data_IF_979589277647
#
_entry.id   IF_979589277647
#
_cell.length_a   1.000
_cell.length_b   1.000
_cell.length_c   1.000
_cell.angle_alpha   90.00
_cell.angle_beta   90.00
_cell.angle_gamma   90.00
#
_symmetry.space_group_name_H-M   'P 1'
#
loop_
_entity.id
_entity.type
_entity.pdbx_description
1 polymer ?
#
# COMPACT_ATOMS: atom_id res chain seq x y z
N UNK A 1 -51.42 -27.86 -27.38
CA UNK A 1 -50.37 -27.19 -27.25
C UNK A 1 -50.83 -25.29 -27.58
N UNK A 2 -50.84 -24.88 -27.28
CA UNK A 2 -51.00 -22.76 -27.55
C UNK A 2 -49.83 -22.95 -26.17
N UNK A 3 -48.60 -22.44 -26.77
CA UNK A 3 -47.43 -21.56 -25.91
C UNK A 3 -47.56 -20.42 -26.29
N UNK A 4 -47.13 -19.29 -25.78
CA UNK A 4 -46.60 -17.80 -25.71
C UNK A 4 -47.50 -16.67 -25.18
N UNK A 5 -47.44 -15.85 -24.53
CA UNK A 5 -45.96 -15.51 -23.87
C UNK A 5 -45.84 -13.91 -23.25
N UNK A 6 -45.21 -14.46 -21.64
CA UNK A 6 -45.30 -12.89 -21.46
C UNK A 6 -44.72 -11.73 -21.93
N UNK A 7 -45.40 -10.96 -22.96
CA UNK A 7 -44.39 -9.76 -23.54
C UNK A 7 -45.14 -9.22 -22.78
N UNK A 8 -43.89 -8.67 -22.74
CA UNK A 8 -44.05 -6.59 -22.11
C UNK A 8 -44.25 -5.53 -23.13
N UNK A 9 -45.28 -4.71 -22.59
CA UNK A 9 -46.00 -3.73 -23.40
C UNK A 9 -45.33 -2.83 -24.27
N UNK A 10 -45.06 -2.79 -25.41
CA UNK A 10 -44.52 -1.86 -26.54
C UNK A 10 -44.97 -0.14 -25.77
N UNK A 11 -45.61 0.04 -24.99
CA UNK A 11 -45.92 1.38 -24.35
C UNK A 11 -44.66 1.38 -23.44
N UNK A 12 -44.62 0.00 -22.74
CA UNK A 12 -43.42 0.25 -21.47
C UNK A 12 -41.90 0.31 -21.52
N UNK A 13 -41.92 -0.29 -23.14
CA UNK A 13 -40.81 -0.34 -23.80
C UNK A 13 -40.25 0.90 -23.98
N UNK A 14 -41.14 1.99 -24.41
CA UNK A 14 -41.17 3.47 -24.82
C UNK A 14 -40.37 4.51 -23.50
N UNK A 15 -41.38 4.15 -22.61
CA UNK A 15 -41.21 4.53 -21.23
C UNK A 15 -39.66 4.19 -20.77
N UNK A 16 -38.99 3.09 -21.04
CA UNK A 16 -37.96 2.62 -20.44
C UNK A 16 -37.46 3.56 -21.33
N UNK A 17 -36.75 3.14 -22.65
CA UNK A 17 -36.35 3.93 -23.56
C UNK A 17 -35.95 5.75 -23.17
N UNK A 18 -36.74 6.35 -23.34
CA UNK A 18 -37.17 7.30 -22.85
C UNK A 18 -36.63 8.16 -21.57
N UNK A 19 -36.34 7.13 -20.27
CA UNK A 19 -35.93 7.08 -19.04
C UNK A 19 -34.40 6.85 -19.12
N UNK A 20 -33.61 5.90 -19.98
CA UNK A 20 -32.46 5.68 -20.24
C UNK A 20 -32.11 6.49 -20.65
N UNK A 21 -32.39 7.09 -21.81
CA UNK A 21 -32.07 8.23 -22.94
C UNK A 21 -31.65 9.84 -21.89
N UNK A 22 -32.44 9.88 -21.05
CA UNK A 22 -32.51 11.03 -19.89
C UNK A 22 -31.17 10.87 -19.30
N UNK A 23 -31.18 9.61 -18.92
CA UNK A 23 -29.96 9.39 -17.73
C UNK A 23 -28.76 9.50 -18.83
N UNK A 24 -28.73 8.76 -19.68
CA UNK A 24 -27.31 9.05 -20.52
C UNK A 24 -26.95 10.17 -20.80
N UNK A 25 -27.45 11.12 -21.05
CA UNK A 25 -27.88 12.47 -21.38
C UNK A 25 -27.39 13.37 -19.70
N UNK A 26 -27.86 13.36 -19.03
CA UNK A 26 -27.52 13.71 -18.02
C UNK A 26 -25.78 13.26 -17.50
N UNK A 27 -25.73 11.84 -17.61
CA UNK A 27 -24.46 10.96 -16.98
C UNK A 27 -23.48 11.80 -18.20
N UNK A 28 -23.50 12.60 -19.25
CA UNK A 28 -22.50 13.40 -20.32
C UNK A 28 -22.60 14.56 -19.55
N UNK A 29 -23.37 14.93 -19.47
CA UNK A 29 -23.39 16.48 -18.80
C UNK A 29 -22.27 16.60 -17.39
N UNK A 30 -23.05 15.02 -16.72
CA UNK A 30 -21.71 15.72 -15.33
C UNK A 30 -20.48 15.38 -16.04
N UNK A 31 -20.18 14.75 -16.79
CA UNK A 31 -18.86 13.90 -17.48
C UNK A 31 -17.94 15.13 -17.90
N UNK A 32 -18.76 16.31 -18.82
CA UNK A 32 -18.45 17.54 -19.61
C UNK A 32 -17.88 18.52 -18.83
N UNK A 33 -18.88 18.17 -17.27
CA UNK A 33 -18.52 19.28 -16.64
C UNK A 33 -17.29 18.77 -15.85
N UNK A 34 -17.40 17.62 -15.19
CA UNK A 34 -16.47 16.83 -14.84
C UNK A 34 -14.70 17.46 -15.46
N UNK A 35 -14.89 17.13 -16.73
CA UNK A 35 -13.87 17.11 -17.73
C UNK A 35 -13.46 18.91 -17.90
N UNK A 36 -14.40 19.65 -17.59
CA UNK A 36 -14.28 21.69 -17.79
C UNK A 36 -13.27 21.69 -16.59
N UNK A 37 -13.93 20.70 -15.46
CA UNK A 37 -12.97 21.05 -13.78
C UNK A 37 -11.59 20.60 -14.48
N UNK A 38 -11.66 19.76 -14.48
CA UNK A 38 -10.11 19.12 -14.61
C UNK A 38 -9.47 19.93 -15.61
N UNK A 39 -9.54 20.27 -16.77
CA UNK A 39 -8.89 21.04 -17.53
C UNK A 39 -8.71 22.66 -17.13
N UNK A 40 -9.62 23.28 -16.11
CA UNK A 40 -9.67 24.40 -15.67
C UNK A 40 -8.76 24.27 -14.49
N UNK A 41 -8.09 23.50 -14.30
CA UNK A 41 -7.31 22.50 -12.82
C UNK A 41 -6.03 23.12 -13.58
N UNK A 42 -5.54 22.25 -14.36
CA UNK A 42 -4.53 21.90 -15.04
C UNK A 42 -3.93 23.54 -15.52
N UNK A 43 -4.94 24.56 -16.01
CA UNK A 43 -4.15 25.54 -16.25
C UNK A 43 -3.99 26.79 -15.86
N UNK A 44 -4.09 26.38 -14.53
CA UNK A 44 -3.74 27.42 -13.06
C UNK A 44 -2.97 26.74 -11.96
N UNK A 45 -1.85 25.46 -11.98
CA UNK A 45 -1.37 25.01 -11.12
C UNK A 45 0.24 24.98 -10.92
N UNK A 46 0.92 25.61 -12.19
CA UNK A 46 2.24 25.95 -12.01
C UNK A 46 2.70 27.34 -10.92
N UNK A 47 2.00 28.29 -10.41
CA UNK A 47 2.63 28.77 -9.87
C UNK A 47 2.03 28.86 -7.92
N UNK A 48 1.03 28.40 -8.06
CA UNK A 48 0.75 28.36 -6.57
C UNK A 48 0.94 27.15 -5.61
N UNK A 49 1.40 26.32 -5.72
CA UNK A 49 1.90 25.07 -5.24
C UNK A 49 3.53 24.97 -4.88
N UNK A 50 4.10 25.74 -5.45
CA UNK A 50 5.55 25.65 -5.48
C UNK A 50 6.52 26.28 -4.29
N UNK A 51 5.86 26.51 -3.38
CA UNK A 51 5.91 27.34 -1.74
C UNK A 51 5.26 26.73 -0.49
N UNK A 52 5.18 25.64 -0.56
CA UNK A 52 4.87 25.66 0.70
C UNK A 52 6.39 25.25 1.77
N UNK A 53 6.54 26.61 2.75
CA UNK A 53 7.79 26.91 3.12
C UNK A 53 7.33 25.63 4.57
N UNK A 54 8.03 24.45 4.70
CA UNK A 54 7.74 23.55 5.75
C UNK A 54 8.93 24.17 7.26
N UNK A 55 8.43 24.71 7.76
CA UNK A 55 8.52 24.81 8.88
C UNK A 55 10.05 24.06 9.89
N UNK A 56 11.47 24.18 10.39
CA UNK A 56 12.26 23.05 10.12
C UNK A 56 12.04 22.03 11.39
N UNK A 57 11.03 22.77 12.71
CA UNK A 57 10.75 22.67 13.80
C UNK A 57 9.17 21.43 13.92
N UNK A 58 8.54 21.54 12.57
CA UNK A 58 6.97 21.10 12.45
C UNK A 58 7.84 19.57 12.38
N UNK A 59 7.02 18.97 12.89
CA UNK A 59 6.78 17.47 13.17
C UNK A 59 6.09 16.84 12.56
N UNK A 60 6.68 16.15 11.54
CA UNK A 60 6.19 14.92 10.49
C UNK A 60 5.85 13.62 11.42
N UNK A 61 4.51 13.38 10.39
CA UNK A 61 4.85 12.16 11.35
C UNK A 61 5.19 10.73 10.15
N UNK A 62 5.83 9.79 10.31
CA UNK A 62 6.10 8.74 9.60
C UNK A 62 6.04 7.23 10.51
N UNK A 63 5.35 6.75 9.29
CA UNK A 63 5.06 5.12 9.68
C UNK A 63 6.09 4.00 9.21
N UNK A 64 6.54 3.26 9.72
CA UNK A 64 7.15 2.01 9.75
C UNK A 64 6.13 0.57 9.01
N UNK A 65 7.14 0.26 7.94
CA UNK A 65 6.13 -0.28 6.60
C UNK A 65 7.12 -1.48 6.34
N UNK A 66 8.32 -1.68 7.14
CA UNK A 66 9.05 -3.15 7.01
C UNK A 66 8.38 -4.01 8.23
N UNK A 67 8.72 -5.23 8.08
CA UNK A 67 7.96 -6.23 8.75
C UNK A 67 9.10 -7.01 10.33
N UNK A 68 10.21 -5.75 10.15
CA UNK A 68 10.80 -5.92 11.31
C UNK A 68 11.35 -5.07 11.86
N UNK A 69 11.53 -4.58 13.00
CA UNK A 69 12.51 -3.45 13.54
C UNK A 69 13.15 -2.63 12.95
N UNK A 70 12.81 -1.37 12.51
CA UNK A 70 13.59 -0.70 11.37
C UNK A 70 14.08 0.74 12.43
N UNK A 71 15.35 0.78 12.05
CA UNK A 71 16.48 1.82 12.72
C UNK A 71 16.65 3.16 11.11
N UNK A 72 16.70 4.27 11.79
CA UNK A 72 16.59 5.17 10.78
C UNK A 72 17.67 5.97 11.78
N UNK A 73 18.60 7.02 11.06
CA UNK A 73 19.39 7.33 12.05
C UNK A 73 19.79 8.99 10.67
N UNK A 74 19.87 10.38 11.68
CA UNK A 74 20.18 11.59 11.13
C UNK A 74 21.34 11.51 10.08
N UNK A 75 22.42 10.61 10.16
CA UNK A 75 23.70 10.80 9.70
C UNK A 75 23.81 8.80 9.04
N UNK A 76 24.77 9.28 8.29
CA UNK A 76 25.36 7.70 7.48
C UNK A 76 26.03 7.18 8.76
N UNK A 77 25.82 5.66 8.31
CA UNK A 77 26.23 4.46 9.49
C UNK A 77 25.73 4.60 10.79
N UNK A 78 24.52 4.82 11.04
CA UNK A 78 23.54 4.89 12.31
C UNK A 78 24.37 5.84 13.60
N UNK A 79 24.90 7.00 12.81
CA UNK A 79 25.42 8.01 14.02
C UNK A 79 24.65 8.85 13.70
N UNK A 80 24.57 9.81 14.94
CA UNK A 80 23.87 11.27 14.71
C UNK A 80 22.68 10.58 15.91
N UNK A 81 21.43 11.11 15.26
CA UNK A 81 19.95 10.91 16.32
C UNK A 81 19.53 9.31 15.64
N UNK A 82 19.42 8.41 16.32
CA UNK A 82 18.91 7.42 15.80
C UNK A 82 17.07 7.32 16.24
N UNK A 83 16.23 7.00 15.36
CA UNK A 83 14.81 6.54 15.72
C UNK A 83 15.00 4.93 15.34
N UNK A 84 14.34 4.36 15.92
CA UNK A 84 14.08 2.94 16.30
C UNK A 84 12.30 2.75 16.15
N UNK A 85 11.75 2.25 15.33
CA UNK A 85 10.68 1.22 15.36
C UNK A 85 10.14 -0.05 15.63
N UNK A 86 9.67 -0.31 16.27
CA UNK A 86 9.68 -1.26 17.02
C UNK A 86 8.51 -2.90 16.03
N UNK A 87 7.71 -2.47 15.41
CA UNK A 87 7.37 -3.08 14.67
C UNK A 87 6.36 -2.50 13.80
N UNK A 88 5.98 -3.61 12.71
CA UNK A 88 5.01 -2.68 11.48
C UNK A 88 3.73 -1.81 11.94
N UNK A 89 4.00 -0.90 11.14
CA UNK A 89 2.87 0.17 11.15
C UNK A 89 3.27 1.13 12.80
N UNK A 90 4.30 0.97 13.24
CA UNK A 90 4.73 2.13 14.25
C UNK A 90 4.88 3.38 13.95
N UNK A 91 4.55 4.41 14.27
CA UNK A 91 4.31 5.77 14.18
C UNK A 91 5.17 6.14 14.98
N UNK A 92 6.40 7.49 14.64
CA UNK A 92 7.09 8.54 14.81
C UNK A 92 7.19 9.62 14.39
N UNK A 93 7.21 10.40 15.02
CA UNK A 93 7.14 11.90 14.88
C UNK A 93 8.47 12.87 15.12
N UNK A 94 9.05 12.82 13.69
CA UNK A 94 10.32 13.69 13.75
C UNK A 94 10.31 15.19 12.85
N UNK A 95 11.20 16.17 14.13
CA UNK A 95 11.03 17.69 13.00
C UNK A 95 11.57 17.13 12.17
N UNK A 96 11.27 18.14 10.66
CA UNK A 96 11.42 18.03 9.66
C UNK A 96 13.02 18.22 9.02
N UNK A 97 13.57 19.47 10.06
CA UNK A 97 15.06 19.00 9.43
C UNK A 97 15.47 17.89 9.61
N UNK A 98 15.38 17.28 10.85
CA UNK A 98 16.22 16.09 10.85
C UNK A 98 15.30 14.66 10.39
N UNK A 99 14.25 14.90 9.48
CA UNK A 99 13.62 13.90 8.71
C UNK A 99 14.30 14.51 7.28
N UNK A 100 14.50 15.43 6.89
CA UNK A 100 15.67 15.98 5.64
C UNK A 100 16.50 15.06 5.72
N UNK A 101 17.72 15.46 6.95
CA UNK A 101 18.31 14.65 6.91
C UNK A 101 18.33 12.97 6.80
N UNK A 102 17.65 12.43 7.34
CA UNK A 102 16.96 10.88 7.34
C UNK A 102 16.79 10.77 5.79
N UNK A 103 16.35 11.52 5.39
CA UNK A 103 15.85 11.32 3.43
C UNK A 103 17.18 10.80 3.30
N UNK A 104 18.21 11.91 3.11
CA UNK A 104 19.46 11.98 2.36
C UNK A 104 20.28 10.79 2.41
N UNK A 105 20.16 10.29 3.49
CA UNK A 105 20.93 9.31 4.38
C UNK A 105 20.18 8.17 4.04
N UNK A 106 18.87 7.46 3.95
CA UNK A 106 18.40 6.79 3.68
C UNK A 106 17.51 6.63 2.69
N UNK A 107 18.02 6.97 1.91
CA UNK A 107 16.70 7.66 0.36
C UNK A 107 16.76 5.88 -0.32
N UNK A 108 17.69 4.92 -0.39
CA UNK A 108 17.16 3.67 -1.21
C UNK A 108 16.00 3.01 0.29
N UNK A 109 15.98 3.62 1.73
CA UNK A 109 14.81 2.99 2.72
C UNK A 109 13.33 3.55 2.09
N UNK A 110 14.00 5.24 1.70
CA UNK A 110 12.47 6.19 1.41
C UNK A 110 12.02 5.39 -0.09
N UNK A 111 12.67 5.44 -1.03
CA UNK A 111 12.31 4.81 -2.39
C UNK A 111 11.91 3.37 -1.92
N UNK A 112 12.34 2.81 -1.72
CA UNK A 112 11.67 1.32 -1.13
C UNK A 112 10.87 1.22 -0.31
N UNK A 113 9.99 2.41 0.30
CA UNK A 113 9.00 2.29 0.94
C UNK A 113 9.14 1.30 2.39
N UNK A 114 9.76 1.18 2.98
CA UNK A 114 10.48 0.75 4.54
C UNK A 114 9.66 1.63 5.19
N UNK A 115 9.65 2.99 5.01
CA UNK A 115 8.63 3.32 6.40
C UNK A 115 8.42 4.69 5.04
N UNK A 116 7.16 5.38 5.53
CA UNK A 116 5.89 6.48 5.08
C UNK A 116 6.05 7.29 5.57
N UNK A 117 6.59 8.62 4.75
CA UNK A 117 5.99 10.00 5.12
C UNK A 117 5.13 10.33 5.17
N UNK A 118 3.67 11.15 6.47
CA UNK A 118 2.53 11.03 6.15
C UNK A 118 2.16 12.42 5.64
N UNK A 119 3.30 13.16 5.23
CA UNK A 119 2.80 14.95 5.31
C UNK A 119 3.29 14.96 3.22
N UNK A 120 2.24 14.91 2.64
CA UNK A 120 2.11 15.42 0.87
C UNK A 120 3.26 16.00 0.75
N UNK A 121 3.59 17.37 1.29
CA UNK A 121 4.05 18.68 1.17
C UNK A 121 5.78 18.04 1.69
N UNK A 122 6.04 17.44 2.26
CA UNK A 122 7.39 16.70 2.16
C UNK A 122 7.84 15.88 1.19
N UNK A 123 7.05 15.04 0.41
CA UNK A 123 6.95 14.20 -0.41
C UNK A 123 7.52 15.02 -1.80
N UNK A 124 6.44 16.00 -1.95
CA UNK A 124 6.62 16.90 -2.82
C UNK A 124 7.87 17.79 -2.79
N UNK A 125 8.24 18.62 -1.62
CA UNK A 125 9.52 19.02 -1.84
C UNK A 125 11.02 18.24 -2.04
N UNK A 126 10.80 16.83 -1.35
CA UNK A 126 11.57 16.15 -1.50
C UNK A 126 11.81 15.33 -2.94
N UNK A 127 11.01 16.10 -3.99
CA UNK A 127 10.84 15.20 -5.05
C UNK A 127 10.37 13.47 -5.13
N UNK A 128 9.77 13.32 -4.42
CA UNK A 128 9.18 11.47 -3.85
C UNK A 128 8.30 11.28 -4.82
N UNK A 129 7.49 12.21 -5.29
CA UNK A 129 6.25 11.78 -5.92
C UNK A 129 6.14 10.41 -6.76
N UNK A 130 7.02 10.86 -7.94
CA UNK A 130 7.00 9.23 -8.76
C UNK A 130 7.93 8.21 -7.66
N UNK A 131 8.52 8.44 -6.82
CA UNK A 131 8.34 7.01 -5.76
C UNK A 131 7.68 6.73 -5.31
N UNK A 132 6.89 7.24 -4.82
CA UNK A 132 5.56 6.93 -3.75
C UNK A 132 4.15 6.82 -4.36
N UNK A 133 4.42 7.09 -5.59
CA UNK A 133 3.08 6.82 -6.65
C UNK A 133 3.08 4.88 -6.59
N UNK A 134 3.97 4.60 -6.40
CA UNK A 134 4.14 3.25 -6.18
C UNK A 134 4.24 2.53 -5.03
N UNK A 135 4.21 3.28 -4.01
CA UNK A 135 4.34 2.63 -2.53
C UNK A 135 3.34 2.84 -1.92
N UNK A 136 3.28 1.38 -1.73
CA UNK A 136 1.45 1.54 -0.78
C UNK A 136 1.73 1.98 0.51
N UNK A 137 0.45 2.30 1.24
CA UNK A 137 0.28 3.02 2.65
C UNK A 137 0.38 1.76 3.45
N UNK A 138 0.16 1.94 4.64
CA UNK A 138 0.02 0.69 5.86
C UNK A 138 -1.62 -0.34 5.67
N UNK A 139 -2.81 0.86 5.18
CA UNK A 139 -3.78 0.12 5.33
C UNK A 139 -4.22 -1.02 4.07
N UNK A 140 -3.46 0.07 2.88
CA UNK A 140 -3.63 -1.06 1.49
C UNK A 140 -2.70 -2.70 2.08
N UNK A 141 -1.19 -2.73 2.30
CA UNK A 141 -0.71 -3.55 3.32
C UNK A 141 -1.60 -4.44 4.04
N UNK A 142 -2.13 -3.79 5.16
CA UNK A 142 -3.16 -4.34 6.04
C UNK A 142 -4.16 -5.03 5.02
N UNK A 143 -5.27 -4.67 3.97
CA UNK A 143 -6.10 -5.14 3.14
C UNK A 143 -5.38 -6.55 2.46
N UNK A 144 -4.20 -6.32 1.84
CA UNK A 144 -3.67 -7.21 1.25
C UNK A 144 -3.48 -8.68 2.34
N UNK A 145 -2.87 -8.02 3.65
CA UNK A 145 -2.61 -9.52 4.67
C UNK A 145 -3.79 -10.18 5.26
N UNK A 146 -5.24 -9.07 5.07
CA UNK A 146 -6.07 -9.98 5.58
C UNK A 146 -6.93 -10.72 4.85
N UNK A 147 -6.62 -10.29 3.29
CA UNK A 147 -7.70 -11.64 1.83
C UNK A 147 -8.46 -11.04 1.76
N UNK A 148 -9.39 -10.41 2.24
CA UNK A 148 -11.02 -10.14 2.33
C UNK A 148 -11.62 -10.27 1.25
N UNK A 149 -10.72 -9.78 0.07
CA UNK A 149 -11.45 -9.67 -1.54
C UNK A 149 -9.94 -10.24 -2.25
N UNK A 150 -9.92 -11.54 -2.89
CA UNK A 150 -9.29 -11.79 -3.59
C UNK A 150 -8.66 -11.17 -5.07
N UNK A 151 -9.38 -10.38 -5.37
CA UNK A 151 -8.84 -10.05 -6.99
C UNK A 151 -8.60 -8.06 -6.69
N UNK A 152 -9.15 -7.51 -5.38
CA UNK A 152 -8.24 -6.43 -4.51
C UNK A 152 -6.75 -6.54 -3.63
N UNK A 153 -7.25 -7.68 -3.47
CA UNK A 153 -5.60 -8.31 -2.94
C UNK A 153 -4.59 -8.34 -3.66
N UNK A 154 -4.90 -9.05 -4.93
CA UNK A 154 -3.91 -9.62 -6.07
C UNK A 154 -3.45 -8.24 -7.06
N UNK A 155 -4.51 -7.39 -7.06
CA UNK A 155 -4.27 -6.15 -7.95
C UNK A 155 -2.96 -5.02 -6.83
N UNK A 156 -3.87 -4.93 -5.60
CA UNK A 156 -2.89 -4.13 -4.68
C UNK A 156 -1.38 -4.77 -4.26
N UNK A 157 -0.97 -5.94 -4.53
CA UNK A 157 0.07 -6.70 -4.03
C UNK A 157 1.03 -6.69 -5.27
N UNK A 158 0.35 -6.71 -6.68
CA UNK A 158 0.94 -5.93 -7.92
C UNK A 158 1.28 -4.89 -8.22
N UNK A 159 0.76 -3.70 -7.81
CA UNK A 159 1.21 -2.25 -7.73
C UNK A 159 2.25 -2.12 -6.81
N UNK A 160 2.45 -2.80 -5.98
CA UNK A 160 3.56 -2.65 -5.09
C UNK A 160 4.97 -2.87 -5.51
N UNK A 161 5.91 -1.59 -5.05
CA UNK A 161 7.14 -1.89 -5.30
C UNK A 161 7.84 -3.39 -4.94
N UNK A 162 8.85 -3.98 -5.58
CA UNK A 162 9.58 -4.94 -5.18
C UNK A 162 9.78 -5.40 -3.95
N UNK A 163 10.42 -4.68 -3.00
CA UNK A 163 11.08 -4.02 -2.17
C UNK A 163 9.94 -4.15 -0.75
N UNK A 164 8.47 -4.03 -1.14
CA UNK A 164 7.20 -4.07 -0.48
C UNK A 164 6.37 -5.53 -0.68
N UNK A 165 6.88 -5.88 -1.83
CA UNK A 165 5.66 -7.43 -2.36
C UNK A 165 7.00 -8.11 -1.67
N UNK A 166 8.16 -7.99 -1.04
CA UNK A 166 9.31 -9.06 -0.24
C UNK A 166 8.90 -8.88 1.27
N UNK A 167 8.53 -7.60 1.69
CA UNK A 167 7.57 -7.32 3.19
C UNK A 167 6.30 -7.87 3.35
N UNK A 168 5.96 -7.90 2.34
CA UNK A 168 4.46 -8.91 2.37
C UNK A 168 4.07 -10.25 2.40
N UNK A 169 5.13 -10.72 1.20
CA UNK A 169 5.26 -11.74 1.49
C UNK A 169 6.12 -13.09 3.08
N UNK A 170 6.74 -12.10 3.19
CA UNK A 170 7.04 -12.09 4.95
C UNK A 170 6.24 -11.89 5.76
N UNK A 171 5.21 -11.25 5.86
CA UNK A 171 4.10 -11.28 7.06
C UNK A 171 3.33 -12.34 6.52
N UNK A 172 3.45 -12.55 5.58
CA UNK A 172 2.37 -13.60 5.32
C UNK A 172 2.86 -15.01 5.81
N UNK A 173 4.37 -15.49 5.27
CA UNK A 173 4.70 -16.15 5.63
C UNK A 173 4.75 -16.07 7.71
N UNK A 174 5.30 -15.25 7.94
CA UNK A 174 5.44 -15.14 9.55
C UNK A 174 3.93 -15.29 10.18
N UNK A 175 2.74 -14.82 9.60
CA UNK A 175 1.04 -15.19 9.90
C UNK A 175 1.13 -16.40 10.08
N UNK A 176 1.97 -17.53 8.84
CA UNK A 176 1.29 -18.84 8.69
C UNK A 176 2.30 -19.67 9.14
N UNK A 177 3.10 -18.92 10.03
CA UNK A 177 4.28 -19.88 11.29
C UNK A 177 3.89 -19.62 12.59
N UNK A 178 3.19 -18.41 12.76
CA UNK A 178 2.17 -18.00 13.70
C UNK A 178 1.06 -18.97 13.97
N UNK A 179 0.37 -19.34 12.63
CA UNK A 179 -0.71 -21.03 12.84
C UNK A 179 -2.26 -19.56 12.90
N UNK A 180 -1.83 -18.73 12.23
CA UNK A 180 -2.74 -17.54 11.27
C UNK A 180 -3.71 -18.19 10.85
N UNK A 181 -4.61 -18.22 10.07
CA UNK A 181 -5.37 -18.68 9.32
C UNK A 181 -5.56 -17.48 8.15
N UNK A 182 -5.02 -18.27 6.88
CA UNK A 182 -4.52 -17.48 5.77
C UNK A 182 -5.08 -18.30 4.64
N UNK A 183 -6.00 -17.48 3.80
CA UNK A 183 -6.56 -18.13 2.49
C UNK A 183 -6.09 -18.44 1.39
N UNK A 184 -5.57 -19.93 1.40
CA UNK A 184 -4.63 -20.88 0.64
C UNK A 184 -5.14 -20.61 -1.08
N UNK A 185 -5.72 -20.00 -1.70
CA UNK A 185 -6.01 -19.54 -3.13
C UNK A 185 -5.13 -18.13 -3.08
N UNK A 186 -5.21 -17.15 -2.14
CA UNK A 186 -4.77 -16.10 -2.34
C UNK A 186 -2.99 -16.30 -2.00
N UNK A 187 -2.59 -17.24 -1.08
CA UNK A 187 -1.66 -17.88 -0.91
C UNK A 187 -1.14 -18.24 -2.11
N UNK A 188 -1.39 -18.93 -2.60
CA UNK A 188 -1.21 -19.59 -4.16
C UNK A 188 -0.53 -18.64 -4.86
N UNK A 189 -1.88 -17.78 -5.55
CA UNK A 189 -1.37 -16.87 -6.21
C UNK A 189 -0.87 -15.67 -6.19
N UNK A 190 -0.33 -15.31 -4.61
CA UNK A 190 0.75 -14.47 -5.04
C UNK A 190 1.97 -14.61 -4.39
N UNK A 191 2.24 -16.33 -4.73
CA UNK A 191 2.87 -17.11 -4.50
C UNK A 191 3.39 -17.16 -6.14
N UNK A 192 2.53 -17.31 -6.96
CA UNK A 192 3.10 -17.75 -8.57
C UNK A 192 3.14 -16.01 -8.83
N UNK A 193 3.19 -15.16 -8.32
CA UNK A 193 3.17 -13.33 -8.43
C UNK A 193 4.34 -12.92 -8.20
N UNK A 194 4.93 -13.05 -7.24
CA UNK A 194 6.08 -12.95 -5.96
C UNK A 194 7.21 -13.16 -7.00
N UNK A 195 8.46 -12.41 -7.30
CA UNK A 195 9.86 -12.85 -7.05
C UNK A 195 10.32 -13.71 -6.37
N UNK A 196 9.78 -14.81 -5.71
CA UNK A 196 10.45 -15.79 -4.40
C UNK A 196 9.18 -16.98 -4.43
N UNK A 197 9.76 -17.57 -3.54
CA UNK A 197 9.15 -19.18 -3.73
C UNK A 197 8.62 -19.03 -1.96
N UNK A 198 7.14 -18.77 -1.88
CA UNK A 198 6.71 -18.33 -0.34
C UNK A 198 6.51 -19.89 0.22
N UNK A 199 6.23 -20.87 -0.47
CA UNK A 199 6.21 -22.14 0.02
C UNK A 199 7.59 -22.80 0.17
N UNK A 200 8.47 -23.24 -0.51
CA UNK A 200 10.03 -22.82 0.37
C UNK A 200 10.63 -22.70 1.10
N UNK A 201 10.39 -20.62 1.03
CA UNK A 201 10.97 -20.15 2.69
C UNK A 201 9.95 -19.79 3.30
N UNK A 202 8.50 -20.45 3.27
CA UNK A 202 7.67 -20.85 4.64
C UNK A 202 8.38 -22.25 5.82
N UNK A 203 8.01 -23.44 4.34
CA UNK A 203 8.73 -24.69 5.08
C UNK A 203 10.63 -24.29 5.79
N UNK A 204 11.04 -24.07 5.51
CA UNK A 204 12.69 -23.62 5.52
C UNK A 204 12.69 -22.69 7.16
N UNK A 205 11.93 -21.78 7.29
CA UNK A 205 12.02 -20.96 8.04
C UNK A 205 11.54 -21.63 9.22
N UNK A 206 10.06 -22.25 8.99
CA UNK A 206 9.05 -23.37 10.00
C UNK A 206 10.35 -24.75 10.64
N UNK A 207 11.03 -25.48 9.58
CA UNK A 207 12.12 -26.20 9.81
C UNK A 207 12.78 -25.71 10.90
N UNK A 208 13.60 -24.48 10.64
CA UNK A 208 14.50 -23.87 11.20
C UNK A 208 13.54 -23.45 12.71
N UNK A 209 12.76 -22.99 13.42
CA UNK A 209 12.35 -22.67 14.13
C UNK A 209 11.81 -23.88 15.14
N UNK A 210 11.69 -25.22 14.61
CA UNK A 210 11.59 -26.68 15.07
C UNK A 210 12.26 -26.96 15.91
N UNK A 211 13.61 -26.76 14.50
CA UNK A 211 14.98 -27.32 15.12
C UNK A 211 15.51 -26.53 16.57
N UNK A 212 14.90 -24.80 16.72
CA UNK A 212 15.76 -24.27 17.75
C UNK A 212 14.75 -24.95 18.63
N UNK A 213 13.41 -25.37 19.04
CA UNK A 213 12.93 -25.20 19.94
C UNK A 213 12.79 -26.71 20.61
N UNK A 214 13.24 -28.09 20.11
CA UNK A 214 14.25 -29.23 20.06
C UNK A 214 15.51 -28.99 20.86
N UNK A 215 16.33 -27.68 20.26
CA UNK A 215 17.87 -27.91 21.02
C UNK A 215 17.64 -26.70 22.41
N UNK A 216 16.65 -26.17 22.14
CA UNK A 216 16.15 -25.73 23.98
C UNK A 216 15.88 -26.38 24.73
N UNK A 217 14.72 -27.54 24.78
CA UNK A 217 14.54 -28.54 25.58
C UNK A 217 15.20 -29.40 25.69
N UNK A 218 16.56 -29.88 25.18
CA UNK A 218 17.45 -30.97 25.44
C UNK A 218 18.47 -30.15 26.61
N UNK A 219 18.38 -29.22 26.50
CA UNK A 219 19.74 -28.03 27.51
C UNK A 219 18.76 -28.09 28.72
N UNK A 220 17.59 -28.07 29.52
CA UNK A 220 17.25 -28.18 30.34
C UNK A 220 17.05 -29.45 31.30
N UNK A 221 17.41 -30.35 30.71
CA UNK A 221 17.55 -31.70 31.66
C UNK A 221 19.31 -31.87 31.86
#
# INVERSE_FOLDING_TARGET
MDETGSGINPEDLVKIIANLQKEVENLKQKNNQSETIIQGTYDNVDDDLANIDIHPDKYIKIINLDCYPLNISTEGMGRGRLYRFDEFGDVKRIPYKYLVDIIEHHRNFVKAGKFYILDKNVIRQQGLEDDYSKILTREKIEAILNGNDRDITISLFQSANKAQQEVICQMLIDRRIAGENIDLNIWDKIDRLADMDLEAKYKTTKEYLDSLNSSKESKQD
#
